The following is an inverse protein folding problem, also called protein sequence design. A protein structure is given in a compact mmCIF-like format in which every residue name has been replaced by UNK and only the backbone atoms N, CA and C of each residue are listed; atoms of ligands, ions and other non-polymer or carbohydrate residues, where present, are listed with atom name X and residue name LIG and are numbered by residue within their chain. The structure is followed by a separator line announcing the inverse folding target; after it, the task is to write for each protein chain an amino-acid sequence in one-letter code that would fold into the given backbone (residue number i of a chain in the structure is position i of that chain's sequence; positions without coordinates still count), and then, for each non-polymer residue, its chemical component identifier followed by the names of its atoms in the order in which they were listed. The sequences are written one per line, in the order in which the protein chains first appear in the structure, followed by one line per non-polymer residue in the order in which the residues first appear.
data_IF_929369411814
#
_entry.id   IF_929369411814
#
_cell.length_a   1.000
_cell.length_b   1.000
_cell.length_c   1.000
_cell.angle_alpha   90.00
_cell.angle_beta   90.00
_cell.angle_gamma   90.00
#
_symmetry.space_group_name_H-M   'P 1'
#
loop_
_entity.id
_entity.type
_entity.pdbx_description
1 polymer ?
#
# COMPACT_ATOMS: atom_id res chain seq x y z
N UNK A 1 52.97 17.03 -48.76
CA UNK A 1 52.67 17.69 -46.96
C UNK A 1 51.00 17.63 -46.68
N UNK A 2 51.10 16.98 -45.68
CA UNK A 2 49.09 16.73 -44.88
C UNK A 2 47.83 16.59 -45.61
N UNK A 3 48.18 14.81 -45.39
CA UNK A 3 46.87 14.14 -45.46
C UNK A 3 45.72 14.96 -44.60
N UNK A 4 44.03 15.17 -44.84
CA UNK A 4 43.34 14.81 -44.17
C UNK A 4 42.53 15.61 -44.52
N UNK A 5 41.05 15.32 -45.22
CA UNK A 5 39.72 15.74 -45.03
C UNK A 5 38.87 14.65 -44.78
N UNK A 6 38.36 14.62 -43.68
CA UNK A 6 37.63 13.29 -42.91
C UNK A 6 36.36 13.03 -43.45
N UNK A 7 35.59 12.05 -43.64
CA UNK A 7 34.54 11.53 -44.16
C UNK A 7 33.29 12.02 -42.95
N UNK A 8 32.49 13.33 -42.99
CA UNK A 8 31.08 13.23 -42.15
C UNK A 8 29.85 12.86 -42.35
N UNK A 9 29.75 11.34 -42.07
CA UNK A 9 28.80 10.72 -42.05
C UNK A 9 27.74 11.38 -41.08
N UNK A 10 27.08 12.31 -41.57
CA UNK A 10 26.07 12.63 -40.72
C UNK A 10 24.87 11.22 -39.97
N UNK A 11 25.27 10.89 -38.49
CA UNK A 11 24.89 9.75 -37.84
C UNK A 11 23.68 10.61 -37.57
N UNK A 12 21.97 11.14 -38.21
CA UNK A 12 21.00 11.17 -37.81
C UNK A 12 19.88 9.84 -37.63
N UNK A 13 19.96 9.49 -36.63
CA UNK A 13 19.38 8.31 -35.91
C UNK A 13 19.34 8.04 -34.23
N UNK A 14 19.07 8.85 -33.24
CA UNK A 14 18.57 8.56 -32.33
C UNK A 14 18.01 9.85 -31.42
N UNK A 15 16.77 10.43 -31.81
CA UNK A 15 15.87 10.98 -31.29
C UNK A 15 14.57 10.37 -31.27
N UNK A 16 14.20 9.06 -31.18
CA UNK A 16 12.80 8.65 -31.21
C UNK A 16 13.20 7.42 -30.14
N UNK A 17 14.24 7.13 -29.36
CA UNK A 17 13.83 5.82 -28.20
C UNK A 17 13.87 7.10 -26.86
N UNK A 18 13.49 7.97 -26.69
CA UNK A 18 12.53 8.66 -25.48
C UNK A 18 11.13 8.87 -25.22
N UNK A 19 10.38 8.80 -26.23
CA UNK A 19 8.79 8.74 -26.24
C UNK A 19 8.48 7.40 -25.76
N UNK A 20 9.48 5.88 -25.54
CA UNK A 20 8.46 4.63 -25.54
C UNK A 20 8.84 4.40 -24.12
N UNK A 21 9.54 5.05 -23.15
CA UNK A 21 9.53 4.89 -21.60
C UNK A 21 8.19 4.80 -20.87
N UNK A 22 7.31 3.58 -21.23
CA UNK A 22 6.04 2.95 -19.97
C UNK A 22 5.79 4.21 -19.20
N UNK A 23 4.79 4.74 -19.67
CA UNK A 23 4.02 5.17 -17.94
C UNK A 23 3.73 4.21 -16.99
N UNK A 24 4.55 3.53 -17.15
CA UNK A 24 4.21 2.41 -16.13
C UNK A 24 5.35 2.43 -15.01
N UNK A 25 5.82 3.48 -15.30
CA UNK A 25 6.42 3.81 -14.02
C UNK A 25 6.63 4.97 -12.93
N UNK A 26 5.33 5.11 -13.13
CA UNK A 26 4.53 5.82 -12.46
C UNK A 26 4.15 4.76 -11.23
N UNK A 27 4.91 4.01 -10.82
CA UNK A 27 4.53 3.00 -9.55
C UNK A 27 4.95 4.33 -8.10
N UNK A 28 3.41 4.96 -8.17
CA UNK A 28 3.55 5.20 -6.83
C UNK A 28 4.35 5.74 -5.73
N UNK A 29 4.82 5.96 -5.51
CA UNK A 29 5.66 5.84 -4.23
C UNK A 29 4.89 6.52 -3.18
N UNK A 30 4.31 5.35 -2.96
CA UNK A 30 2.81 5.51 -1.45
C UNK A 30 4.32 5.13 -0.41
N UNK A 31 4.77 6.55 0.18
CA UNK A 31 5.08 6.76 1.63
C UNK A 31 3.93 6.08 2.51
N UNK A 32 4.07 4.70 2.32
CA UNK A 32 3.12 3.84 3.79
C UNK A 32 4.02 4.39 4.67
N UNK A 33 3.12 5.37 5.53
CA UNK A 33 3.44 5.56 6.98
C UNK A 33 2.89 4.40 7.25
N UNK A 34 3.93 3.90 8.79
CA UNK A 34 3.55 3.02 9.95
C UNK A 34 1.85 1.74 9.28
N UNK A 35 2.71 0.76 9.12
CA UNK A 35 2.32 -0.23 8.76
C UNK A 35 1.83 -1.06 10.31
N UNK A 36 0.50 -0.89 11.03
CA UNK A 36 0.01 -2.08 12.12
C UNK A 36 -0.63 -3.16 11.39
N UNK A 37 -0.65 -4.34 11.98
CA UNK A 37 -0.64 -5.48 11.79
C UNK A 37 -0.82 -6.59 13.12
N UNK A 38 -1.70 -7.54 13.09
CA UNK A 38 -1.51 -8.59 13.60
C UNK A 38 -3.07 -9.98 13.57
N UNK A 39 -2.39 -10.71 14.18
CA UNK A 39 -3.93 -11.58 14.45
C UNK A 39 -4.39 -11.78 15.91
N UNK A 40 -5.66 -11.88 15.78
CA UNK A 40 -6.78 -12.50 17.01
C UNK A 40 -5.58 -13.43 17.38
N UNK A 41 -5.96 -13.52 18.75
CA UNK A 41 -5.45 -15.12 19.78
C UNK A 41 -6.30 -15.91 19.10
N UNK A 42 -7.05 -16.36 18.50
CA UNK A 42 -7.40 -17.67 17.65
C UNK A 42 -7.38 -17.65 16.10
N UNK A 43 -6.20 -16.74 16.07
CA UNK A 43 -5.81 -16.53 14.83
C UNK A 43 -6.77 -16.73 13.63
N UNK A 44 -8.30 -16.40 13.83
CA UNK A 44 -9.14 -16.23 12.81
C UNK A 44 -9.32 -15.08 12.70
N UNK A 45 -9.25 -13.87 12.63
CA UNK A 45 -8.99 -12.87 12.17
C UNK A 45 -7.62 -12.23 12.05
N UNK A 46 -7.75 -11.42 10.76
CA UNK A 46 -6.18 -10.63 10.52
C UNK A 46 -6.74 -9.09 10.72
N UNK A 47 -5.80 -8.21 10.97
CA UNK A 47 -6.18 -6.65 11.24
C UNK A 47 -4.74 -5.89 10.04
N UNK A 48 -4.80 -5.50 9.35
CA UNK A 48 -4.11 -4.65 8.63
C UNK A 48 -4.81 -2.88 8.80
N UNK A 49 -3.68 -1.75 9.36
CA UNK A 49 -3.75 -0.87 9.31
C UNK A 49 -2.91 -0.16 8.17
N UNK A 50 -3.40 0.48 7.12
CA UNK A 50 -2.14 1.38 6.27
C UNK A 50 -2.13 2.60 6.67
N UNK A 51 -1.27 3.76 6.38
CA UNK A 51 -1.70 5.13 5.70
C UNK A 51 -0.77 5.34 4.80
N UNK A 52 -1.14 6.83 4.28
CA UNK A 52 -0.21 7.34 3.15
C UNK A 52 -0.94 8.61 3.17
N UNK A 53 -0.09 9.50 2.54
CA UNK A 53 -0.55 11.00 2.04
C UNK A 53 -0.91 10.77 -0.09
N UNK A 54 -2.04 11.49 -0.23
CA UNK A 54 -2.06 11.52 -1.06
C UNK A 54 -1.20 12.59 -1.76
N UNK A 55 -0.66 12.16 -2.94
CA UNK A 55 0.09 13.15 -3.82
C UNK A 55 -0.15 14.73 -4.23
N UNK A 56 -1.09 14.66 -4.61
CA UNK A 56 -1.91 15.92 -4.93
C UNK A 56 -2.17 16.48 -4.23
N UNK A 57 -3.32 16.21 -3.57
CA UNK A 57 -3.98 16.96 -2.31
C UNK A 57 -3.30 17.12 -0.88
N UNK A 58 -2.40 16.33 -1.39
CA UNK A 58 -1.97 16.11 0.44
C UNK A 58 -2.86 15.77 1.73
N UNK A 59 -4.43 15.45 1.44
CA UNK A 59 -4.70 14.68 2.07
C UNK A 59 -4.37 13.38 2.47
N UNK A 60 -4.19 13.17 3.73
CA UNK A 60 -3.90 12.33 5.09
C UNK A 60 -4.73 11.03 4.30
N UNK A 61 -4.93 10.19 3.52
CA UNK A 61 -5.34 8.52 3.40
C UNK A 61 -5.14 7.28 4.40
N UNK A 62 -6.41 6.68 5.25
CA UNK A 62 -5.68 5.61 5.77
C UNK A 62 -7.04 4.56 5.41
N UNK A 63 -6.17 3.26 5.36
CA UNK A 63 -7.22 2.32 5.78
C UNK A 63 -7.53 1.09 6.43
N UNK A 64 -7.95 0.20 6.78
CA UNK A 64 -7.68 -0.75 7.54
C UNK A 64 -9.14 -1.58 7.19
N UNK A 65 -8.27 -2.77 7.15
CA UNK A 65 -9.14 -3.92 6.72
C UNK A 65 -9.38 -5.44 8.05
N UNK A 66 -10.38 -5.70 8.64
CA UNK A 66 -10.21 -6.65 9.15
C UNK A 66 -11.12 -7.75 8.75
N UNK A 67 -10.12 -8.99 8.42
CA UNK A 67 -10.69 -9.96 7.82
C UNK A 67 -10.83 -11.20 8.33
N UNK A 68 -11.68 -12.20 7.87
CA UNK A 68 -12.20 -13.73 8.09
C UNK A 68 -10.82 -14.35 7.88
N UNK A 69 -9.68 -14.71 8.40
CA UNK A 69 -8.68 -15.98 7.76
C UNK A 69 -9.42 -17.31 6.64
N UNK A 70 -10.60 -17.67 7.64
CA UNK A 70 -10.78 -19.00 7.06
C UNK A 70 -12.09 -19.02 5.59
N UNK A 71 -12.54 -17.97 5.51
CA UNK A 71 -13.69 -17.34 3.98
C UNK A 71 -12.80 -16.01 3.49
N UNK A 72 -11.45 -15.68 3.67
CA UNK A 72 -10.67 -14.37 3.16
C UNK A 72 -11.44 -13.18 3.03
N UNK A 73 -13.03 -12.78 3.91
CA UNK A 73 -13.77 -11.92 3.26
C UNK A 73 -13.41 -10.72 4.27
N UNK A 74 -13.72 -9.97 4.35
CA UNK A 74 -14.24 -8.58 5.33
C UNK A 74 -15.13 -9.21 6.23
N UNK A 75 -14.48 -8.70 7.70
CA UNK A 75 -15.78 -8.80 8.81
C UNK A 75 -16.45 -7.42 8.54
N UNK A 76 -18.06 -7.39 8.71
CA UNK A 76 -18.95 -6.63 8.94
C UNK A 76 -18.36 -5.24 9.82
N UNK A 77 -18.19 -3.92 9.20
CA UNK A 77 -17.80 -2.41 9.31
C UNK A 77 -16.24 -2.74 9.29
N UNK A 78 -15.67 -3.88 9.37
CA UNK A 78 -14.29 -4.16 9.37
C UNK A 78 -13.44 -3.52 8.42
N UNK A 79 -13.73 -2.99 7.37
CA UNK A 79 -12.95 -2.79 6.05
C UNK A 79 -13.58 -1.47 5.59
N UNK A 80 -12.79 -0.14 6.11
CA UNK A 80 -12.98 0.79 6.12
C UNK A 80 -11.98 1.90 5.40
N UNK A 81 -12.29 3.19 4.60
CA UNK A 81 -11.00 3.87 4.55
C UNK A 81 -11.43 5.25 5.19
N UNK A 82 -10.30 6.20 5.60
CA UNK A 82 -10.62 7.85 5.68
C UNK A 82 -11.44 8.40 4.27
N UNK A 83 -12.34 8.56 4.41
CA UNK A 83 -12.64 9.80 3.57
C UNK A 83 -13.14 11.13 3.98
N UNK A 84 -12.02 11.86 3.66
CA UNK A 84 -12.01 13.43 3.95
C UNK A 84 -12.13 13.81 2.58
N UNK A 85 -12.51 15.28 2.95
CA UNK A 85 -12.30 16.25 1.60
C UNK A 85 -10.60 16.89 1.61
N UNK A 86 -10.51 18.25 1.03
CA UNK A 86 -9.38 19.02 0.38
C UNK A 86 -9.08 19.75 1.47
N UNK A 87 -10.29 20.51 2.38
CA UNK A 87 -10.35 20.72 3.96
C UNK A 87 -9.18 20.20 5.05
N UNK A 88 -9.07 18.97 4.84
CA UNK A 88 -8.53 17.68 5.85
C UNK A 88 -6.63 17.86 5.52
N UNK A 89 -6.06 18.45 4.43
CA UNK A 89 -5.08 18.33 3.94
C UNK A 89 -3.82 18.72 4.85
N UNK A 90 -4.08 19.61 5.93
CA UNK A 90 -3.33 19.68 7.28
C UNK A 90 -3.68 18.45 8.37
N UNK A 91 -4.55 17.83 8.08
CA UNK A 91 -4.05 16.31 8.93
C UNK A 91 -3.08 15.67 8.65
N UNK A 92 -2.67 14.94 9.97
CA UNK A 92 -1.32 13.73 9.72
C UNK A 92 -2.24 12.31 9.39
N UNK A 93 -0.91 11.79 8.89
CA UNK A 93 -1.58 10.54 8.63
C UNK A 93 -1.82 9.57 10.14
N UNK A 94 -1.06 10.00 11.37
CA UNK A 94 -1.91 9.85 12.51
C UNK A 94 -2.84 9.69 12.97
N UNK A 95 -3.54 10.58 12.22
CA UNK A 95 -4.84 11.73 12.72
C UNK A 95 -5.69 10.43 11.89
N UNK A 96 -5.72 10.30 10.52
CA UNK A 96 -6.23 9.43 9.74
C UNK A 96 -6.03 7.89 10.27
N UNK A 97 -5.25 7.22 10.80
CA UNK A 97 -4.95 6.15 11.85
C UNK A 97 -6.20 5.96 12.68
N UNK A 98 -5.80 7.12 13.60
CA UNK A 98 -6.28 6.98 14.93
C UNK A 98 -8.23 6.91 14.90
N UNK A 99 -8.61 7.86 13.79
CA UNK A 99 -9.80 7.97 13.51
C UNK A 99 -10.44 6.35 12.94
N UNK A 100 -9.68 6.07 12.02
CA UNK A 100 -10.14 4.25 11.37
C UNK A 100 -9.88 3.50 12.82
N UNK A 101 -9.04 3.64 13.93
CA UNK A 101 -8.79 2.74 15.19
C UNK A 101 -9.94 2.93 15.80
N UNK A 102 -10.39 4.21 15.73
CA UNK A 102 -11.67 4.76 17.03
C UNK A 102 -12.91 3.98 16.11
N UNK A 103 -13.17 4.03 14.80
CA UNK A 103 -14.23 3.48 14.31
C UNK A 103 -14.41 2.53 14.30
N UNK A 104 -13.34 1.51 14.55
CA UNK A 104 -13.27 -0.14 14.34
C UNK A 104 -13.27 -0.27 15.74
N UNK A 105 -13.36 0.31 16.93
CA UNK A 105 -13.28 -0.41 18.03
C UNK A 105 -14.34 -1.44 18.85
N UNK A 106 -14.62 -1.08 18.42
CA UNK A 106 -15.88 -2.12 18.77
C UNK A 106 -16.09 -3.57 18.09
N UNK A 107 -15.34 -3.80 17.00
CA UNK A 107 -15.40 -4.76 16.64
C UNK A 107 -14.19 -5.57 16.55
N UNK A 108 -12.97 -4.77 17.00
CA UNK A 108 -11.65 -5.08 17.34
C UNK A 108 -12.13 -5.78 18.64
N UNK A 109 -12.57 -4.92 19.76
CA UNK A 109 -12.65 -5.40 20.93
C UNK A 109 -13.31 -7.21 20.83
N UNK A 110 -14.76 -7.23 19.82
CA UNK A 110 -15.15 -8.50 19.84
C UNK A 110 -14.42 -9.42 19.25
N UNK A 111 -13.42 -9.32 18.44
CA UNK A 111 -12.84 -10.47 17.83
C UNK A 111 -11.59 -10.66 18.68
N UNK A 112 -11.08 -9.88 19.42
CA UNK A 112 -9.86 -10.09 20.40
C UNK A 112 -8.72 -9.33 19.14
N UNK A 113 -8.65 -8.50 18.76
CA UNK A 113 -7.96 -8.18 18.07
C UNK A 113 -7.15 -6.33 18.58
N UNK A 114 -7.59 -6.21 20.11
CA UNK A 114 -6.95 -5.12 20.61
C UNK A 114 -5.70 -5.10 20.58
N UNK A 115 -4.62 -5.42 20.66
CA UNK A 115 -3.06 -5.69 20.60
C UNK A 115 -2.67 -5.15 19.12
N UNK A 116 -2.74 -4.41 18.39
CA UNK A 116 -1.51 -3.85 16.86
C UNK A 116 -0.16 -3.41 17.91
N UNK A 117 0.49 -4.65 16.77
CA UNK A 117 1.78 -4.21 16.76
C UNK A 117 2.29 -2.92 15.40
N UNK A 118 2.88 -2.37 15.85
CA UNK A 118 3.74 -1.52 14.51
C UNK A 118 4.85 -2.20 13.68
N UNK A 119 5.40 -2.01 12.94
CA UNK A 119 5.99 -2.84 11.72
C UNK A 119 6.14 -4.40 12.04
N UNK A 120 5.19 -5.19 12.65
CA UNK A 120 4.87 -6.34 11.84
C UNK A 120 4.96 -6.60 10.33
N UNK A 121 5.99 -7.20 10.02
CA UNK A 121 6.08 -7.19 8.56
C UNK A 121 5.74 -8.75 8.60
N UNK A 122 4.85 -8.65 7.96
CA UNK A 122 4.51 -9.98 7.80
C UNK A 122 5.06 -10.91 6.77
N UNK A 123 5.77 -11.99 7.80
CA UNK A 123 6.68 -13.14 6.32
C UNK A 123 5.92 -13.74 5.29
N UNK A 124 5.55 -12.71 4.25
CA UNK A 124 5.10 -13.14 2.88
C UNK A 124 5.64 -13.86 2.30
N UNK A 125 5.57 -15.37 1.99
CA UNK A 125 6.21 -15.95 1.14
C UNK A 125 5.82 -16.40 -0.39
N UNK A 126 4.92 -15.95 -0.79
CA UNK A 126 4.63 -15.71 -2.19
C UNK A 126 2.98 -14.52 -1.80
N UNK A 127 3.21 -13.36 -2.89
CA UNK A 127 2.44 -12.05 -3.70
C UNK A 127 2.39 -12.89 -4.96
N UNK A 128 0.97 -12.46 -5.46
CA UNK A 128 0.02 -12.43 -6.67
C UNK A 128 -0.94 -11.63 -6.82
N UNK A 129 -0.85 -10.89 -7.82
CA UNK A 129 -1.56 -9.49 -8.18
C UNK A 129 -2.91 -10.52 -9.40
N UNK A 130 -3.79 -9.74 -9.03
CA UNK A 130 -5.09 -10.25 -9.72
C UNK A 130 -5.02 -9.39 -10.71
N UNK A 131 -6.20 -9.56 -11.99
CA UNK A 131 -6.33 -8.41 -12.77
C UNK A 131 -7.43 -7.46 -12.56
N UNK A 132 -8.14 -7.92 -11.45
CA UNK A 132 -9.27 -7.29 -10.76
C UNK A 132 -8.76 -5.74 -9.61
N UNK A 133 -6.98 -6.15 -9.68
CA UNK A 133 -5.82 -5.19 -9.03
C UNK A 133 -6.55 -5.49 -7.26
N UNK A 134 -7.19 -6.71 -6.91
CA UNK A 134 -6.58 -7.50 -5.55
C UNK A 134 -5.25 -8.11 -5.59
N UNK A 135 -4.89 -8.36 -4.56
CA UNK A 135 -3.51 -9.20 -4.11
C UNK A 135 -3.92 -10.28 -2.99
N UNK A 136 -2.99 -11.22 -3.36
CA UNK A 136 -3.29 -12.57 -2.84
C UNK A 136 -1.77 -12.60 -1.88
N UNK A 137 -1.77 -12.16 -0.41
CA UNK A 137 -0.65 -13.13 -0.35
C UNK A 137 -0.25 -13.90 0.58
N UNK A 138 0.41 -14.57 0.45
CA UNK A 138 0.36 -16.17 1.16
C UNK A 138 1.66 -15.65 2.14
N UNK A 139 1.87 -16.54 3.64
CA UNK A 139 1.97 -15.74 5.08
C UNK A 139 2.69 -16.74 5.73
N UNK A 140 3.98 -16.70 6.17
CA UNK A 140 4.16 -18.40 6.73
C UNK A 140 4.32 -17.65 8.67
N UNK A 141 2.96 -18.20 9.61
CA UNK A 141 2.94 -18.11 10.35
C UNK A 141 4.21 -18.67 11.33
N UNK A 142 4.58 -17.96 12.85
CA UNK A 142 5.67 -18.65 13.30
C UNK A 142 4.56 -19.04 14.56
N UNK A 143 5.27 -20.38 14.34
CA UNK A 143 4.24 -21.74 15.28
C UNK A 143 2.93 -22.06 14.82
N UNK A 144 2.81 -22.81 14.03
CA UNK A 144 2.52 -24.41 13.78
C UNK A 144 3.40 -25.19 14.33
#
# INVERSE_FOLDING_TARGET
MMIKRFFLVSLSFSAIAFLLLDSQVLATVFKASRRLSGFSTDSRHYIYLESSRNAVTEVPLAQIQIVNVATNSCEQDGCIKTEYDRSASNLSNQAAEYDLLQKTLSIRQSLGLTRLKVGIQLPITSRASKADRSETIQVRLPNQ
#
